data_IF_382309388997
#
_entry.id   IF_382309388997
#
_cell.length_a   1.000
_cell.length_b   1.000
_cell.length_c   1.000
_cell.angle_alpha   90.00
_cell.angle_beta   90.00
_cell.angle_gamma   90.00
#
_symmetry.space_group_name_H-M   'P 1'
#
loop_
_entity.id
_entity.type
_entity.pdbx_description
1 polymer ?
#
# COMPACT_ATOMS: atom_id res chain seq x y z
N UNK A 1 57.27 15.82 28.53
CA UNK A 1 58.12 14.70 27.72
C UNK A 1 57.53 13.63 27.80
N UNK A 2 56.76 13.15 26.82
CA UNK A 2 55.96 11.55 26.66
C UNK A 2 54.63 12.05 26.72
N UNK A 3 53.39 11.99 25.88
CA UNK A 3 53.47 10.80 24.92
C UNK A 3 52.33 9.57 25.25
N UNK A 4 51.72 9.90 24.13
CA UNK A 4 50.82 9.01 24.07
C UNK A 4 49.64 8.95 22.76
N UNK A 5 49.48 8.77 21.44
CA UNK A 5 48.67 9.27 20.62
C UNK A 5 47.97 7.65 20.72
N UNK A 6 46.82 7.26 21.32
CA UNK A 6 45.61 6.25 20.62
C UNK A 6 45.22 6.78 19.04
N UNK A 7 45.46 5.56 18.46
CA UNK A 7 44.87 5.51 17.06
C UNK A 7 43.83 4.63 17.23
N UNK A 8 42.67 5.05 16.43
CA UNK A 8 41.35 4.46 16.74
C UNK A 8 41.72 3.08 15.30
N UNK A 9 41.42 2.03 15.65
CA UNK A 9 40.81 1.15 14.88
C UNK A 9 39.57 1.16 13.65
N UNK A 10 39.74 1.32 12.62
CA UNK A 10 38.75 0.86 11.52
C UNK A 10 37.87 -0.06 11.94
N UNK A 11 36.45 -0.30 12.32
CA UNK A 11 35.82 -1.68 11.68
C UNK A 11 35.86 -2.08 10.46
N UNK A 12 36.49 -3.59 10.00
CA UNK A 12 35.99 -4.34 9.04
C UNK A 12 34.51 -3.93 8.53
N UNK A 13 34.54 -3.90 7.23
CA UNK A 13 33.22 -3.78 6.19
C UNK A 13 33.10 -5.41 6.21
N UNK A 14 32.25 -5.85 6.99
CA UNK A 14 31.55 -7.38 6.46
C UNK A 14 30.47 -7.48 5.31
N UNK A 15 30.95 -7.32 3.85
CA UNK A 15 29.65 -7.25 3.36
C UNK A 15 29.49 -8.58 2.95
N UNK A 16 28.49 -8.85 3.66
CA UNK A 16 27.35 -9.73 3.47
C UNK A 16 26.67 -9.60 1.90
N UNK A 17 26.74 -10.19 1.50
CA UNK A 17 26.16 -10.57 -0.02
C UNK A 17 24.88 -11.47 0.53
N UNK A 18 23.67 -10.80 0.16
CA UNK A 18 22.34 -12.33 0.79
C UNK A 18 21.20 -11.36 -0.53
N UNK A 19 21.92 -12.53 -1.92
CA UNK A 19 20.65 -11.86 -2.40
C UNK A 19 19.66 -13.26 -2.87
N UNK A 20 19.05 -13.73 -1.93
CA UNK A 20 18.19 -14.27 -2.13
C UNK A 20 16.59 -14.61 -1.71
N UNK A 21 15.95 -14.10 -1.99
CA UNK A 21 14.40 -14.15 -1.91
C UNK A 21 13.71 -13.59 -3.10
N UNK A 22 12.69 -14.60 -3.82
CA UNK A 22 11.40 -14.52 -4.29
C UNK A 22 10.86 -13.05 -5.74
N UNK A 23 11.31 -13.87 -6.10
CA UNK A 23 10.87 -13.58 -7.51
C UNK A 23 9.58 -14.04 -8.36
N UNK A 24 9.10 -14.79 -7.97
CA UNK A 24 7.69 -15.69 -8.03
C UNK A 24 6.07 -15.17 -7.97
N UNK A 25 5.62 -14.27 -7.61
CA UNK A 25 4.77 -13.41 -7.34
C UNK A 25 3.98 -12.32 -8.39
N UNK A 26 4.73 -12.39 -9.23
CA UNK A 26 4.33 -11.23 -9.86
C UNK A 26 4.25 -11.48 -11.78
N UNK A 27 4.06 -12.69 -12.44
CA UNK A 27 3.62 -13.15 -13.93
C UNK A 27 2.23 -13.59 -13.50
N UNK A 28 1.41 -14.00 -12.38
CA UNK A 28 0.39 -14.56 -12.28
C UNK A 28 -1.05 -13.35 -13.41
N UNK A 29 -0.67 -11.99 -13.01
CA UNK A 29 -1.71 -11.19 -13.00
C UNK A 29 -1.96 -10.06 -14.35
N UNK A 30 -0.83 -10.86 -15.39
CA UNK A 30 -0.74 -10.32 -16.90
C UNK A 30 -1.20 -11.14 -17.84
N UNK A 31 -1.45 -12.42 -17.36
CA UNK A 31 -2.47 -13.86 -18.13
C UNK A 31 -3.43 -13.34 -18.80
N UNK A 32 -4.22 -12.43 -17.55
CA UNK A 32 -5.59 -12.73 -17.54
C UNK A 32 -5.96 -11.53 -18.56
N UNK A 33 -5.50 -10.56 -18.74
CA UNK A 33 -6.09 -9.30 -19.28
C UNK A 33 -6.46 -9.27 -20.72
N UNK A 34 -5.18 -10.50 -21.64
CA UNK A 34 -5.46 -10.79 -23.19
C UNK A 34 -5.94 -12.02 -23.20
N UNK A 35 -6.77 -12.38 -22.48
CA UNK A 35 -8.02 -13.71 -22.86
C UNK A 35 -9.11 -12.88 -23.23
N UNK A 36 -9.27 -11.29 -22.14
CA UNK A 36 -11.06 -11.05 -22.07
C UNK A 36 -10.94 -10.24 -22.99
N UNK A 37 -9.99 -10.05 -24.30
CA UNK A 37 -9.92 -9.01 -25.19
C UNK A 37 -9.81 -9.50 -26.81
N UNK A 38 -9.80 -11.34 -26.69
CA UNK A 38 -9.56 -11.42 -27.77
C UNK A 38 -11.25 -12.65 -27.39
N UNK A 39 -11.79 -13.06 -26.35
CA UNK A 39 -13.20 -13.54 -26.55
C UNK A 39 -14.41 -12.67 -27.01
N UNK A 40 -14.38 -11.34 -26.54
CA UNK A 40 -15.52 -10.75 -26.96
C UNK A 40 -15.34 -10.34 -28.52
N UNK A 41 -14.12 -10.45 -29.18
CA UNK A 41 -14.62 -10.18 -30.52
C UNK A 41 -15.04 -11.25 -31.79
N UNK A 42 -14.53 -13.02 -30.96
CA UNK A 42 -15.15 -13.70 -31.43
C UNK A 42 -16.77 -14.04 -31.60
N UNK A 43 -17.72 -13.59 -30.26
CA UNK A 43 -18.77 -13.33 -30.08
C UNK A 43 -19.91 -12.35 -30.74
N UNK A 44 -18.56 -11.67 -31.13
CA UNK A 44 -19.20 -10.12 -32.14
C UNK A 44 -19.93 -10.79 -33.49
N UNK A 45 -18.74 -11.50 -33.64
CA UNK A 45 -19.09 -11.86 -35.42
C UNK A 45 -20.28 -12.72 -35.54
N UNK A 46 -20.50 -13.67 -35.28
CA UNK A 46 -21.52 -14.57 -34.87
C UNK A 46 -22.89 -13.95 -35.10
N UNK A 47 -22.93 -12.87 -34.14
CA UNK A 47 -24.54 -12.10 -33.88
C UNK A 47 -24.71 -11.09 -35.27
N UNK A 48 -23.72 -10.56 -35.78
CA UNK A 48 -23.71 -9.85 -37.47
C UNK A 48 -24.54 -10.15 -38.59
N UNK A 49 -24.88 -11.48 -38.60
CA UNK A 49 -25.54 -12.36 -40.14
C UNK A 49 -26.86 -12.12 -39.96
N UNK A 50 -27.43 -11.88 -38.41
CA UNK A 50 -29.26 -12.33 -39.02
C UNK A 50 -30.04 -10.67 -38.79
N UNK A 51 -29.15 -9.87 -38.64
CA UNK A 51 -29.97 -8.67 -38.69
C UNK A 51 -29.57 -6.95 -39.62
N UNK A 52 -30.59 -7.29 -40.81
CA UNK A 52 -29.13 -6.07 -42.27
C UNK A 52 -30.28 -5.02 -42.26
N UNK A 53 -30.71 -4.29 -40.87
CA UNK A 53 -30.85 -2.89 -40.51
C UNK A 53 -30.05 -1.48 -40.52
N UNK A 54 -29.84 -1.07 -41.38
CA UNK A 54 -29.24 0.91 -41.26
C UNK A 54 -28.88 1.32 -40.38
N UNK A 55 -29.74 1.60 -39.49
CA UNK A 55 -29.45 2.25 -37.98
C UNK A 55 -28.55 1.58 -36.91
N UNK A 56 -27.96 -0.06 -37.33
CA UNK A 56 -27.13 -0.42 -36.54
C UNK A 56 -25.63 0.36 -36.76
N UNK A 57 -25.82 0.57 -37.71
CA UNK A 57 -24.21 1.41 -38.13
C UNK A 57 -23.76 2.13 -37.67
N UNK A 58 -24.90 3.42 -37.06
CA UNK A 58 -24.99 3.83 -35.99
C UNK A 58 -24.20 3.94 -35.02
N UNK A 59 -24.86 2.84 -33.97
CA UNK A 59 -24.72 2.51 -33.13
C UNK A 59 -23.47 1.67 -32.91
N UNK A 60 -22.52 1.24 -33.40
CA UNK A 60 -21.30 0.44 -34.10
C UNK A 60 -20.23 1.43 -33.93
N UNK A 61 -20.74 2.16 -34.55
CA UNK A 61 -19.17 3.17 -34.91
C UNK A 61 -19.34 4.26 -34.04
N UNK A 62 -20.68 4.57 -33.05
CA UNK A 62 -20.54 5.31 -32.05
C UNK A 62 -19.87 4.52 -30.77
N UNK A 63 -20.43 3.37 -30.29
CA UNK A 63 -19.64 2.20 -29.83
C UNK A 63 -17.65 1.95 -30.20
N UNK A 64 -17.45 1.98 -31.08
CA UNK A 64 -16.15 1.80 -31.81
C UNK A 64 -15.29 3.00 -31.55
N UNK A 65 -15.61 4.11 -31.29
CA UNK A 65 -15.21 5.52 -30.94
C UNK A 65 -15.28 5.83 -29.71
N UNK A 66 -16.52 5.33 -28.71
CA UNK A 66 -16.14 5.73 -27.30
C UNK A 66 -15.21 4.63 -26.97
N UNK A 67 -14.80 3.35 -27.24
CA UNK A 67 -13.64 1.76 -27.09
C UNK A 67 -12.66 2.95 -27.02
N UNK A 68 -12.31 3.19 -28.44
CA UNK A 68 -10.98 4.14 -28.97
C UNK A 68 -10.88 5.09 -28.06
N UNK A 69 -11.77 5.59 -27.91
CA UNK A 69 -11.50 7.06 -26.77
C UNK A 69 -11.27 6.73 -25.45
N UNK A 70 -11.83 5.75 -24.83
CA UNK A 70 -11.78 5.18 -23.44
C UNK A 70 -10.27 4.25 -23.34
N UNK A 71 -9.90 3.94 -24.20
CA UNK A 71 -8.34 3.06 -24.76
C UNK A 71 -7.31 4.22 -24.77
N UNK A 72 -7.25 5.26 -25.69
CA UNK A 72 -6.66 6.13 -25.39
C UNK A 72 -6.52 7.12 -24.08
N UNK A 73 -7.76 7.55 -23.58
CA UNK A 73 -7.68 7.85 -21.98
C UNK A 73 -7.28 7.37 -21.08
N UNK A 74 -7.00 6.00 -21.40
CA UNK A 74 -6.10 4.94 -20.45
C UNK A 74 -4.57 4.84 -20.56
N UNK A 75 -4.25 4.91 -21.99
CA UNK A 75 -3.45 5.10 -22.35
C UNK A 75 -3.03 6.20 -21.84
N UNK A 76 -2.94 7.50 -22.21
CA UNK A 76 -2.52 9.02 -21.76
C UNK A 76 -2.94 8.94 -19.86
N UNK A 77 -3.47 8.28 -19.07
CA UNK A 77 -3.26 8.16 -17.85
C UNK A 77 -1.79 7.59 -17.57
N UNK A 78 -1.90 5.81 -17.86
CA UNK A 78 -0.65 5.33 -18.31
C UNK A 78 0.56 6.06 -18.23
N UNK A 79 0.40 6.68 -19.53
CA UNK A 79 1.24 7.56 -20.46
C UNK A 79 2.11 8.40 -19.18
N UNK A 80 1.51 9.07 -18.32
CA UNK A 80 1.73 10.05 -17.22
C UNK A 80 2.94 9.36 -16.00
N UNK A 81 3.08 7.62 -16.59
CA UNK A 81 3.97 7.21 -15.06
C UNK A 81 5.27 6.61 -16.28
N UNK A 82 6.36 7.56 -16.56
CA UNK A 82 7.54 7.40 -17.09
C UNK A 82 8.12 6.08 -16.66
N UNK A 83 7.75 5.12 -15.71
CA UNK A 83 8.07 3.48 -15.83
C UNK A 83 7.45 2.91 -16.66
N UNK A 84 5.79 2.81 -17.10
CA UNK A 84 5.20 2.42 -17.38
C UNK A 84 6.02 2.85 -19.44
N UNK A 85 5.81 3.77 -19.44
CA UNK A 85 6.58 3.78 -21.14
C UNK A 85 8.27 3.05 -21.39
N UNK A 86 8.69 2.91 -20.19
CA UNK A 86 10.16 2.30 -20.65
C UNK A 86 9.57 0.38 -20.64
N UNK A 87 8.80 0.30 -19.87
CA UNK A 87 8.32 -1.25 -19.89
C UNK A 87 7.37 -1.60 -21.53
N UNK A 88 6.31 -0.32 -21.87
CA UNK A 88 5.74 -0.08 -23.26
C UNK A 88 6.94 -0.18 -24.32
N UNK A 89 8.17 0.14 -24.39
CA UNK A 89 8.65 0.67 -25.40
C UNK A 89 9.33 -0.62 -25.33
N UNK A 90 9.87 -1.53 -24.42
CA UNK A 90 10.22 -2.89 -24.49
C UNK A 90 9.54 -3.86 -25.14
N UNK A 91 8.27 -3.77 -25.21
CA UNK A 91 7.44 -4.88 -25.84
C UNK A 91 7.15 -4.33 -26.81
N UNK A 92 6.96 -3.02 -27.36
CA UNK A 92 6.63 -2.71 -28.52
C UNK A 92 7.65 -3.16 -29.49
N UNK A 93 9.34 -3.05 -28.90
CA UNK A 93 10.02 -3.51 -29.73
C UNK A 93 10.11 -5.25 -29.70
N UNK A 94 10.11 -5.70 -29.18
CA UNK A 94 9.73 -7.73 -29.24
C UNK A 94 8.74 -7.91 -30.06
N UNK A 95 7.70 -7.27 -29.75
CA UNK A 95 6.64 -7.58 -30.84
C UNK A 95 6.93 -6.97 -32.59
N UNK A 96 7.61 -5.77 -32.39
CA UNK A 96 8.10 -5.33 -33.95
C UNK A 96 9.44 -6.43 -34.57
N UNK A 97 9.91 -7.00 -32.98
CA UNK A 97 10.67 -7.73 -34.09
C UNK A 97 10.40 -8.87 -34.14
N UNK A 98 9.31 -9.86 -33.62
CA UNK A 98 8.63 -11.06 -33.77
C UNK A 98 8.08 -10.91 -34.79
N UNK A 99 7.87 -9.65 -35.37
CA UNK A 99 6.78 -9.64 -37.19
C UNK A 99 7.64 -10.13 -38.23
N UNK A 100 8.91 -9.68 -37.68
CA UNK A 100 9.59 -9.76 -38.61
C UNK A 100 11.03 -10.72 -39.02
N UNK A 101 10.55 -11.87 -38.16
CA UNK A 101 11.15 -13.12 -38.13
C UNK A 101 10.02 -14.13 -38.80
N UNK A 102 8.36 -13.82 -38.49
CA UNK A 102 7.53 -14.89 -38.68
C UNK A 102 6.89 -15.09 -39.95
N UNK A 103 7.67 -14.95 -40.96
CA UNK A 103 7.58 -15.11 -42.47
C UNK A 103 8.24 -16.27 -43.16
N UNK A 104 8.25 -17.65 -42.33
CA UNK A 104 8.81 -18.58 -42.79
C UNK A 104 8.86 -19.78 -42.35
N UNK A 105 7.70 -20.89 -42.56
CA UNK A 105 7.92 -22.26 -41.94
C UNK A 105 6.47 -22.44 -41.42
N UNK A 106 5.17 -23.24 -41.67
CA UNK A 106 5.42 -24.54 -42.71
C UNK A 106 4.09 -25.11 -42.03
N UNK A 107 3.06 -25.19 -42.50
CA UNK A 107 1.68 -26.33 -42.32
C UNK A 107 2.74 -27.80 -42.06
N UNK A 108 2.34 -28.51 -41.39
CA UNK A 108 1.71 -29.82 -41.17
C UNK A 108 0.94 -30.37 -39.91
N UNK A 109 0.31 -31.25 -38.78
CA UNK A 109 -0.57 -31.66 -39.42
C UNK A 109 -1.05 -32.31 -38.29
N UNK A 110 -2.48 -32.92 -38.55
CA UNK A 110 -3.19 -33.24 -37.10
C UNK A 110 -2.51 -34.48 -36.98
N UNK A 111 -3.42 -34.64 -35.29
CA UNK A 111 -3.92 -36.41 -35.28
C UNK A 111 -4.00 -36.11 -33.59
N UNK A 112 -5.06 -36.10 -32.62
CA UNK A 112 -5.91 -37.23 -32.66
C UNK A 112 -5.26 -38.08 -31.37
N UNK A 113 -6.56 -38.19 -30.75
CA UNK A 113 -6.84 -38.56 -29.53
C UNK A 113 -7.21 -37.28 -28.18
N UNK A 114 -7.99 -37.66 -27.29
CA UNK A 114 -8.78 -38.46 -26.69
C UNK A 114 -9.87 -38.56 -25.68
N UNK A 115 -11.05 -39.07 -25.97
CA UNK A 115 -11.86 -38.51 -24.43
C UNK A 115 -11.84 -38.95 -23.56
N UNK A 116 -12.20 -38.34 -22.24
CA UNK A 116 -12.13 -38.76 -20.81
C UNK A 116 -12.77 -38.16 -19.76
N UNK A 117 -14.12 -38.77 -19.52
CA UNK A 117 -14.87 -37.90 -18.93
C UNK A 117 -14.97 -37.72 -17.23
N UNK A 118 -15.93 -36.86 -16.66
CA UNK A 118 -16.27 -37.15 -14.91
C UNK A 118 -15.89 -37.14 -14.25
N UNK A 119 -15.98 -36.01 -13.18
CA UNK A 119 -15.91 -35.40 -11.87
C UNK A 119 -16.91 -35.01 -10.99
N UNK A 120 -17.97 -35.67 -10.66
CA UNK A 120 -18.99 -35.49 -10.15
C UNK A 120 -19.15 -35.73 -8.15
N UNK A 121 -19.44 -34.89 -7.58
CA UNK A 121 -19.73 -34.92 -6.49
C UNK A 121 -19.03 -34.17 -5.66
N UNK A 122 -19.26 -33.07 -4.33
CA UNK A 122 -20.56 -32.99 -3.76
C UNK A 122 -20.63 -32.83 -2.30
N UNK A 123 -20.92 -32.14 -1.78
CA UNK A 123 -20.89 -31.95 0.04
C UNK A 123 -22.09 -31.03 0.35
N UNK A 124 -22.93 -31.54 0.74
CA UNK A 124 -24.04 -30.68 1.71
C UNK A 124 -23.73 -31.03 2.39
N UNK A 125 -23.56 -29.80 3.75
CA UNK A 125 -23.15 -29.36 4.88
C UNK A 125 -24.42 -28.80 5.85
N UNK A 126 -25.07 -30.25 6.70
CA UNK A 126 -26.21 -30.01 7.36
C UNK A 126 -26.19 -29.00 8.49
N UNK A 127 -27.39 -28.21 8.81
CA UNK A 127 -27.65 -28.15 10.69
C UNK A 127 -27.05 -28.67 11.85
N UNK A 128 -26.09 -28.20 12.60
CA UNK A 128 -25.89 -28.97 14.22
C UNK A 128 -26.94 -28.65 15.09
N UNK A 129 -27.77 -28.75 15.75
CA UNK A 129 -28.37 -28.41 16.83
C UNK A 129 -27.86 -28.45 18.10
N UNK A 130 -28.14 -26.86 19.09
CA UNK A 130 -28.56 -25.98 19.97
C UNK A 130 -27.31 -27.36 20.73
N UNK A 131 -26.84 -27.59 22.07
CA UNK A 131 -26.76 -27.89 23.31
C UNK A 131 -26.74 -26.51 24.35
N UNK A 132 -28.10 -25.77 24.95
CA UNK A 132 -27.73 -25.13 26.21
C UNK A 132 -27.13 -26.58 27.71
N UNK A 133 -25.97 -25.77 27.79
CA UNK A 133 -25.72 -25.92 29.25
C UNK A 133 -25.60 -25.22 30.20
N UNK A 134 -26.52 -25.25 30.93
CA UNK A 134 -26.67 -24.50 32.06
C UNK A 134 -25.46 -24.17 33.05
N UNK A 135 -24.51 -23.71 33.12
CA UNK A 135 -23.53 -23.09 34.43
C UNK A 135 -23.76 -22.38 34.96
N UNK A 136 -23.98 -23.02 36.31
CA UNK A 136 -24.03 -21.95 37.49
C UNK A 136 -23.27 -21.20 37.79
N UNK A 137 -23.07 -19.80 37.75
CA UNK A 137 -22.31 -19.00 37.76
C UNK A 137 -21.47 -18.74 38.88
N UNK A 138 -20.13 -18.83 39.31
CA UNK A 138 -19.94 -18.35 40.78
C UNK A 138 -20.40 -16.70 40.99
N UNK A 139 -20.53 -16.37 42.36
CA UNK A 139 -20.96 -14.94 42.60
C UNK A 139 -19.61 -13.99 41.83
N UNK A 140 -19.59 -12.56 41.50
CA UNK A 140 -18.37 -12.44 40.76
C UNK A 140 -17.79 -11.40 42.06
N UNK A 141 -17.49 -11.86 43.34
CA UNK A 141 -16.87 -10.60 44.28
C UNK A 141 -16.50 -9.75 43.60
N UNK A 142 -16.92 -8.58 43.93
CA UNK A 142 -16.89 -6.85 43.32
C UNK A 142 -15.23 -7.03 43.36
N UNK A 143 -14.97 -7.05 42.01
CA UNK A 143 -13.46 -6.44 41.31
C UNK A 143 -14.19 -4.91 41.53
N UNK A 144 -12.84 -4.44 42.61
CA UNK A 144 -13.22 -2.60 43.00
C UNK A 144 -12.75 -2.14 41.37
N UNK A 145 -13.37 -1.14 40.43
CA UNK A 145 -13.02 -0.91 39.50
C UNK A 145 -12.31 0.04 39.13
N UNK A 146 -11.05 -0.23 39.68
CA UNK A 146 -9.86 0.85 39.42
C UNK A 146 -10.48 2.10 38.49
N UNK A 147 -10.25 3.67 38.44
CA UNK A 147 -10.91 4.06 37.33
C UNK A 147 -9.90 4.06 36.45
N UNK A 148 -10.49 4.51 35.41
CA UNK A 148 -9.41 4.38 34.41
C UNK A 148 -8.70 5.44 34.82
N UNK A 149 -6.91 5.12 34.34
CA UNK A 149 -6.02 6.06 34.69
C UNK A 149 -5.69 6.79 33.04
N UNK A 150 -5.99 8.31 33.63
CA UNK A 150 -5.69 9.37 32.79
C UNK A 150 -4.80 9.19 31.79
N UNK A 151 -4.32 9.52 30.60
CA UNK A 151 -3.61 9.70 29.76
C UNK A 151 -3.10 10.67 29.93
N UNK A 152 -1.65 10.24 30.27
CA UNK A 152 -0.06 11.52 30.67
C UNK A 152 0.57 11.33 29.12
N UNK A 153 0.69 13.04 29.42
CA UNK A 153 1.47 13.68 28.30
C UNK A 153 2.90 13.04 28.69
N UNK A 154 3.38 12.34 27.75
CA UNK A 154 4.57 11.72 27.43
C UNK A 154 6.26 12.54 27.18
N UNK A 155 5.32 13.14 26.09
CA UNK A 155 6.13 14.04 24.86
C UNK A 155 5.88 14.80 24.20
N UNK A 156 5.98 16.61 23.97
CA UNK A 156 5.83 17.04 23.16
C UNK A 156 7.23 17.62 22.46
N UNK A 157 6.69 18.38 20.84
CA UNK A 157 7.66 19.37 20.50
C UNK A 157 7.69 20.58 21.27
N UNK A 158 6.19 20.85 21.96
CA UNK A 158 5.80 22.54 22.51
C UNK A 158 6.08 24.17 21.95
N UNK A 159 5.75 23.69 20.64
CA UNK A 159 5.70 24.73 19.62
C UNK A 159 7.27 24.94 19.26
N UNK A 160 8.13 23.74 18.79
CA UNK A 160 9.22 23.94 18.06
C UNK A 160 9.57 22.70 17.22
N UNK A 161 9.01 23.23 15.99
CA UNK A 161 8.75 21.36 14.79
C UNK A 161 9.87 21.13 14.92
N UNK A 162 10.51 20.02 14.45
CA UNK A 162 11.21 18.82 14.43
C UNK A 162 11.40 19.29 12.66
N UNK A 163 12.55 19.41 11.97
CA UNK A 163 12.91 18.91 10.76
C UNK A 163 12.74 17.94 10.65
N UNK A 164 12.09 16.86 9.14
CA UNK A 164 11.87 15.74 8.74
C UNK A 164 12.35 15.71 7.20
N UNK A 165 13.54 14.87 7.00
CA UNK A 165 13.46 14.59 5.44
C UNK A 165 13.15 13.47 4.73
N UNK A 166 12.71 13.68 3.42
CA UNK A 166 12.34 12.47 2.67
C UNK A 166 13.40 11.39 2.97
N UNK A 167 13.08 10.01 2.78
CA UNK A 167 13.69 9.02 2.81
C UNK A 167 14.16 8.19 3.75
N UNK A 168 13.94 9.05 5.28
CA UNK A 168 13.75 9.40 6.58
C UNK A 168 12.68 8.63 7.25
N UNK A 169 12.77 7.89 8.81
CA UNK A 169 11.68 7.89 9.59
C UNK A 169 11.68 8.22 11.14
N UNK A 170 11.04 8.41 11.64
CA UNK A 170 11.01 9.05 12.79
C UNK A 170 10.36 7.78 14.24
N UNK A 171 11.03 7.77 14.75
CA UNK A 171 10.55 6.98 16.32
C UNK A 171 9.57 7.65 17.03
N UNK A 172 8.54 8.15 17.34
CA UNK A 172 7.26 8.48 18.17
C UNK A 172 8.29 8.15 19.51
N UNK A 173 8.22 7.20 20.01
CA UNK A 173 8.35 6.69 21.48
C UNK A 173 9.77 6.48 21.88
N UNK A 174 11.11 7.25 21.04
CA UNK A 174 12.18 7.45 21.19
C UNK A 174 12.54 8.77 21.92
N UNK A 175 13.09 8.54 22.80
CA UNK A 175 14.16 9.55 23.85
C UNK A 175 15.14 10.98 23.06
N UNK A 176 15.12 9.92 21.97
CA UNK A 176 16.29 10.96 21.44
C UNK A 176 15.91 12.44 21.49
N UNK A 177 16.91 13.48 21.46
CA UNK A 177 16.62 15.15 21.17
C UNK A 177 16.18 15.15 20.05
N UNK A 178 16.33 14.49 18.79
CA UNK A 178 15.62 14.76 17.28
C UNK A 178 14.83 13.76 16.88
N UNK A 179 14.19 12.86 18.16
CA UNK A 179 12.92 12.20 18.24
C UNK A 179 13.40 10.72 17.41
N UNK A 180 14.96 10.21 17.32
CA UNK A 180 15.04 8.85 16.36
C UNK A 180 14.93 9.18 15.12
N UNK A 181 15.22 10.38 14.57
CA UNK A 181 15.59 10.50 13.22
C UNK A 181 16.54 9.58 11.98
N UNK A 182 16.03 8.75 11.30
CA UNK A 182 16.73 8.18 10.92
C UNK A 182 17.14 7.58 9.73
N UNK A 183 17.84 6.71 8.85
CA UNK A 183 17.28 6.52 7.25
C UNK A 183 16.64 5.19 7.15
N UNK A 184 15.68 4.80 6.59
CA UNK A 184 15.00 3.57 6.60
C UNK A 184 13.71 3.75 7.71
N UNK A 185 13.03 2.39 7.55
CA UNK A 185 11.92 2.35 7.85
C UNK A 185 12.08 1.43 9.19
N UNK A 186 13.28 0.65 9.19
CA UNK A 186 13.10 -0.08 10.48
C UNK A 186 12.88 0.31 11.72
N UNK A 187 12.15 0.01 12.65
CA UNK A 187 12.26 0.42 13.78
C UNK A 187 11.12 1.86 14.17
N UNK A 188 10.66 2.65 12.74
CA UNK A 188 10.45 3.31 12.93
C UNK A 188 8.77 3.54 12.79
N UNK A 189 7.86 4.75 13.24
CA UNK A 189 6.49 4.54 13.72
C UNK A 189 5.77 5.13 12.23
N UNK A 190 6.97 6.23 12.23
CA UNK A 190 6.49 6.87 10.80
C UNK A 190 7.75 6.76 9.84
N UNK A 191 7.25 6.70 8.71
CA UNK A 191 8.38 7.05 7.10
C UNK A 191 7.66 7.72 6.07
N UNK A 192 8.87 8.49 5.66
CA UNK A 192 8.47 9.24 4.79
C UNK A 192 8.92 8.93 3.17
N UNK A 193 8.23 8.54 2.33
CA UNK A 193 8.33 8.11 1.11
C UNK A 193 8.27 9.66 0.01
N UNK A 194 9.47 10.58 -0.13
CA UNK A 194 9.58 11.52 -0.63
C UNK A 194 10.25 11.41 -2.32
N UNK A 195 10.34 10.21 -2.60
CA UNK A 195 10.68 10.19 -3.78
C UNK A 195 9.37 9.74 -5.03
N UNK A 196 10.14 10.42 -6.41
CA UNK A 196 9.38 10.78 -7.68
C UNK A 196 8.13 9.58 -8.18
N UNK A 197 8.73 8.21 -7.72
CA UNK A 197 8.16 6.94 -8.20
C UNK A 197 7.34 6.49 -6.84
N UNK A 198 6.95 6.54 -5.89
CA UNK A 198 6.60 5.88 -5.19
C UNK A 198 4.93 6.53 -4.76
N UNK A 199 4.64 7.72 -4.94
CA UNK A 199 3.54 8.33 -5.04
C UNK A 199 2.75 8.12 -3.03
N UNK A 200 3.72 7.34 -2.38
CA UNK A 200 3.50 7.31 -1.10
C UNK A 200 4.25 8.65 -0.66
N UNK A 201 3.11 9.03 0.59
CA UNK A 201 3.55 10.34 1.17
C UNK A 201 3.90 9.89 2.40
N UNK A 202 2.85 10.04 3.99
CA UNK A 202 3.60 9.99 5.31
C UNK A 202 3.05 8.05 5.42
N UNK A 203 3.75 7.50 5.43
CA UNK A 203 3.82 5.65 5.83
C UNK A 203 3.36 5.56 7.51
N UNK A 204 3.12 4.89 8.08
CA UNK A 204 3.33 4.34 9.46
C UNK A 204 3.23 2.88 8.99
N UNK A 205 3.66 1.71 10.20
CA UNK A 205 3.64 0.29 10.43
C UNK A 205 2.09 0.25 11.39
N UNK A 206 1.54 1.59 12.39
CA UNK A 206 0.64 1.26 12.94
C UNK A 206 -0.56 2.11 11.47
N UNK A 207 -2.05 2.19 12.57
CA UNK A 207 -3.04 2.86 11.83
C UNK A 207 -2.20 3.83 12.40
N UNK A 208 -3.13 5.43 11.07
CA UNK A 208 -3.18 6.42 11.52
C UNK A 208 -4.38 7.41 10.52
N UNK A 209 -4.89 8.45 11.14
CA UNK A 209 -6.73 9.01 11.31
C UNK A 209 -5.78 10.37 10.53
N UNK A 210 -6.63 10.97 10.06
CA UNK A 210 -6.65 12.26 9.53
C UNK A 210 -7.12 13.13 9.86
N UNK A 211 -7.13 14.15 11.20
CA UNK A 211 -7.97 15.29 11.87
C UNK A 211 -8.31 16.21 11.89
N UNK A 212 -8.70 17.02 12.30
CA UNK A 212 -9.02 18.69 12.57
C UNK A 212 -9.11 19.24 14.04
N UNK A 213 -8.62 20.24 13.98
CA UNK A 213 -8.52 20.94 15.56
C UNK A 213 -6.85 20.74 16.04
N UNK A 214 -6.79 21.12 17.15
CA UNK A 214 -5.69 20.81 17.71
C UNK A 214 -5.53 20.05 18.80
N UNK A 215 -4.13 19.37 19.25
CA UNK A 215 -4.02 18.33 19.77
C UNK A 215 -4.73 17.53 21.27
N UNK A 216 -5.38 16.00 20.78
CA UNK A 216 -6.59 15.84 21.75
C UNK A 216 -6.36 14.03 21.88
N UNK A 217 -5.93 13.41 22.84
CA UNK A 217 -6.27 12.12 22.47
C UNK A 217 -6.74 11.44 22.27
N UNK A 218 -8.39 11.93 22.73
CA UNK A 218 -9.77 11.42 22.72
C UNK A 218 -10.20 11.88 21.48
N UNK A 219 -9.88 12.62 21.04
CA UNK A 219 -9.46 12.63 19.35
C UNK A 219 -8.99 11.46 18.63
N UNK A 220 -8.34 11.20 18.85
CA UNK A 220 -7.18 10.10 18.34
C UNK A 220 -8.09 8.81 18.67
N UNK A 221 -8.25 8.64 19.58
CA UNK A 221 -8.66 7.25 20.47
C UNK A 221 -9.99 6.98 19.61
N UNK A 222 -10.62 8.03 19.21
CA UNK A 222 -12.20 7.51 19.03
C UNK A 222 -12.07 8.02 17.06
N UNK A 223 -11.19 8.00 16.63
CA UNK A 223 -10.86 7.77 15.23
C UNK A 223 -11.24 7.14 14.48
N UNK A 224 -12.02 7.01 12.97
CA UNK A 224 -12.44 5.86 12.72
C UNK A 224 -12.07 5.69 11.02
N UNK A 225 -11.69 6.93 10.81
CA UNK A 225 -10.65 6.53 9.35
C UNK A 225 -9.54 6.10 9.46
N UNK A 226 -9.11 5.01 9.52
CA UNK A 226 -7.77 4.34 9.97
C UNK A 226 -7.39 4.45 8.04
N UNK A 227 -6.13 4.43 8.08
CA UNK A 227 -5.49 4.13 7.25
C UNK A 227 -4.13 3.79 7.26
N UNK A 228 -3.01 3.22 6.51
CA UNK A 228 -1.58 3.46 7.12
C UNK A 228 -0.78 4.18 6.18
N UNK A 229 -1.55 4.72 5.55
CA UNK A 229 -0.24 6.26 4.87
C UNK A 229 -1.39 7.50 4.50
N UNK A 230 -1.06 8.37 4.75
CA UNK A 230 -1.42 9.39 4.07
C UNK A 230 -0.50 9.99 2.40
N UNK A 231 -2.16 9.97 1.53
CA UNK A 231 -0.95 10.40 0.46
C UNK A 231 -0.04 11.43 -0.24
N UNK A 232 0.86 11.68 -0.72
CA UNK A 232 1.53 12.80 -0.59
C UNK A 232 0.91 14.33 -1.37
N UNK A 233 -0.29 13.74 -2.24
CA UNK A 233 -1.26 14.67 -2.62
C UNK A 233 -2.08 15.63 -1.06
N UNK A 234 -1.64 14.72 -0.38
CA UNK A 234 -2.93 14.99 0.87
C UNK A 234 -1.61 16.06 2.22
N UNK A 235 -1.03 15.69 1.75
CA UNK A 235 0.73 16.19 2.48
C UNK A 235 0.37 17.60 2.51
N UNK A 236 0.32 18.67 3.41
CA UNK A 236 0.12 20.43 3.14
C UNK A 236 0.36 20.95 4.60
N UNK A 237 0.61 21.96 4.77
CA UNK A 237 0.69 22.63 6.14
C UNK A 237 -0.56 23.10 6.91
N UNK A 238 -0.01 22.49 7.48
CA UNK A 238 -1.55 22.62 9.10
C UNK A 238 -2.28 21.11 9.64
N UNK A 239 -2.25 20.14 8.10
CA UNK A 239 -2.49 18.75 8.17
C UNK A 239 -2.50 18.15 9.51
N UNK A 240 -3.32 17.50 10.22
CA UNK A 240 -2.68 17.06 11.91
C UNK A 240 -3.45 15.40 11.46
N UNK A 241 -3.06 14.29 11.91
CA UNK A 241 -2.95 13.10 11.90
C UNK A 241 -2.51 12.54 12.97
N UNK A 242 -3.27 11.52 13.76
CA UNK A 242 -3.41 10.77 14.77
C UNK A 242 -2.71 9.76 14.06
N UNK A 243 -1.63 8.89 15.17
CA UNK A 243 -1.12 8.11 15.20
C UNK A 243 -1.29 7.00 15.87
N UNK A 244 -1.94 5.71 16.10
CA UNK A 244 -2.56 4.84 16.74
C UNK A 244 -1.66 3.76 17.37
N UNK A 245 -1.45 3.25 17.92
CA UNK A 245 -0.49 2.41 18.69
C UNK A 245 0.89 2.52 18.22
N UNK A 246 1.66 3.51 18.34
CA UNK A 246 3.11 3.21 18.27
C UNK A 246 3.50 1.70 18.85
N UNK A 247 4.82 1.60 18.31
CA UNK A 247 5.43 0.05 18.84
C UNK A 247 5.57 0.15 20.45
N UNK A 248 5.32 1.47 21.32
CA UNK A 248 4.92 1.08 22.51
C UNK A 248 3.62 1.09 23.18
N UNK A 249 2.51 0.79 22.45
CA UNK A 249 1.39 1.79 22.83
C UNK A 249 1.30 2.74 23.09
N UNK A 250 1.91 3.69 22.86
CA UNK A 250 1.20 5.25 22.74
C UNK A 250 0.92 5.79 21.43
N UNK A 251 -0.31 6.91 21.99
CA UNK A 251 -0.69 7.60 20.67
C UNK A 251 -0.23 9.06 20.38
N UNK A 252 -0.04 9.23 19.58
CA UNK A 252 0.35 10.43 18.61
C UNK A 252 -0.25 11.54 17.96
N UNK A 253 -0.64 13.15 18.40
CA UNK A 253 -1.15 13.46 17.55
C UNK A 253 0.50 14.00 16.07
N UNK A 254 0.26 14.24 15.34
CA UNK A 254 1.37 14.76 14.61
C UNK A 254 0.69 15.67 13.89
N UNK A 255 1.11 17.22 13.51
CA UNK A 255 0.96 18.51 12.44
C UNK A 255 2.13 18.36 11.59
N UNK A 256 1.76 18.56 10.47
CA UNK A 256 2.49 19.00 9.60
C UNK A 256 2.63 20.66 9.58
N UNK A 257 3.88 20.87 10.42
CA UNK A 257 4.06 22.71 10.53
C UNK A 257 4.46 23.60 9.06
N UNK A 258 5.43 22.82 8.32
CA UNK A 258 5.62 23.12 7.04
C UNK A 258 5.93 22.38 6.33
N UNK A 259 5.74 22.26 4.86
CA UNK A 259 6.01 21.34 4.25
C UNK A 259 6.62 21.99 2.78
N UNK A 260 7.74 21.42 2.47
CA UNK A 260 8.30 21.90 0.97
C UNK A 260 8.83 20.78 0.51
N UNK A 261 7.86 20.07 -0.89
CA UNK A 261 7.86 19.00 -1.70
C UNK A 261 9.46 19.10 -2.54
N UNK A 262 9.63 20.39 -2.92
CA UNK A 262 10.51 21.15 -3.63
C UNK A 262 12.32 20.85 -3.01
N UNK A 263 11.93 20.69 -1.81
CA UNK A 263 13.51 20.29 -1.10
C UNK A 263 13.40 19.61 -0.59
N UNK A 264 12.50 18.68 -0.30
CA UNK A 264 12.44 17.09 0.36
C UNK A 264 12.54 17.31 1.86
N UNK A 265 11.86 18.23 2.43
CA UNK A 265 12.00 18.68 4.13
C UNK A 265 10.52 19.07 4.38
N UNK A 266 10.23 18.53 5.59
CA UNK A 266 8.69 19.09 6.00
C UNK A 266 9.09 19.27 7.77
N UNK A 267 8.45 19.90 8.34
CA UNK A 267 8.23 20.32 9.81
C UNK A 267 7.39 19.60 10.39
N UNK A 268 7.53 18.94 11.99
CA UNK A 268 6.43 18.27 12.21
C UNK A 268 6.28 18.78 13.89
N UNK A 269 5.20 19.16 14.19
CA UNK A 269 4.97 19.20 15.51
C UNK A 269 4.14 18.00 16.36
N UNK A 270 4.82 17.51 17.20
CA UNK A 270 4.33 16.23 17.81
C UNK A 270 4.21 16.68 19.53
N UNK A 271 2.85 15.49 19.38
CA UNK A 271 2.44 15.56 20.88
C UNK A 271 1.86 13.88 21.17
N UNK A 272 2.53 13.36 21.82
CA UNK A 272 2.51 11.69 22.29
C UNK A 272 2.10 11.49 23.90
N UNK A 273 1.21 10.33 23.99
CA UNK A 273 0.40 10.08 25.34
C UNK A 273 0.61 9.06 25.40
N UNK A 274 0.61 8.17 27.05
CA UNK A 274 0.33 7.12 27.43
C UNK A 274 -1.11 6.67 26.44
N UNK A 275 -1.03 5.56 26.00
CA UNK A 275 -2.53 5.34 25.81
C UNK A 275 -3.22 4.45 27.01
N UNK A 276 -2.58 4.80 27.96
CA UNK A 276 -3.42 4.45 29.31
C UNK A 276 -4.00 2.79 29.48
N UNK A 277 -4.06 1.96 28.14
CA UNK A 277 -4.24 0.58 27.76
C UNK A 277 -3.56 -0.25 28.45
N UNK A 278 -3.81 -0.22 29.80
CA UNK A 278 -3.26 -1.67 30.94
C UNK A 278 -3.25 -2.99 29.63
N UNK A 279 -2.99 -3.71 29.08
CA UNK A 279 -2.82 -4.55 28.13
C UNK A 279 -3.15 -5.94 29.91
N UNK A 280 -4.40 -6.18 30.04
CA UNK A 280 -4.40 -6.92 31.49
C UNK A 280 -4.41 -8.51 30.94
#
# INVERSE_FOLDING_TARGET
MGGSKIKPDSPERLSGNDTGRDRTGFLGNIVGVTGIIVTVTSSAITIADTWTGVEWRRVFTGLGVFVVAAGIYQLMKAWRNRNVMRIMLAVTAALLGSFLTGLSVGQLSAEGGERGPDGAAGSTSKPQPTSSSESTAPSPSGVESTPPEEPSLLRSTNGNPITWNSGYGIDLDSDDGDWGIGQGEEGRDLYWWGGLNYGLGIASGSQMAIVSGGPDIGKCRNATDLQSAIKKDEIRDGISFCVLSTTENHVAWVTVADFSDSKRKMKLEITVWDAGLTVS
#
